data_IF_187390997467
#
_entry.id   IF_187390997467
#
_cell.length_a   1.000
_cell.length_b   1.000
_cell.length_c   1.000
_cell.angle_alpha   90.00
_cell.angle_beta   90.00
_cell.angle_gamma   90.00
#
_symmetry.space_group_name_H-M   'P 1'
#
loop_
_entity.id
_entity.type
_entity.pdbx_description
1 polymer ?
#
# COMPACT_ATOMS: atom_id res chain seq x y z
N UNK A 1 12.81 -1.99 -1.16
CA UNK A 1 11.29 -2.36 -1.25
C UNK A 1 11.41 -4.04 -0.65
N UNK A 2 10.17 -4.40 -0.32
CA UNK A 2 10.16 -5.78 0.24
C UNK A 2 9.48 -6.27 -1.30
N UNK A 3 10.49 -7.61 -0.87
CA UNK A 3 9.86 -8.94 -2.23
C UNK A 3 10.26 -10.40 -1.38
N UNK A 4 10.00 -11.29 -2.40
CA UNK A 4 9.94 -12.38 -2.12
C UNK A 4 11.50 -13.20 -1.36
N UNK A 5 12.38 -12.46 -1.43
CA UNK A 5 13.81 -12.48 -0.74
C UNK A 5 13.43 -12.56 0.93
N UNK A 6 12.77 -11.80 1.37
CA UNK A 6 12.23 -11.59 2.98
C UNK A 6 11.47 -13.60 3.02
N UNK A 7 11.51 -14.36 2.29
CA UNK A 7 11.45 -15.52 2.73
C UNK A 7 12.30 -16.72 3.16
N UNK A 8 13.30 -16.33 2.45
CA UNK A 8 14.49 -16.92 3.14
C UNK A 8 15.57 -16.73 4.65
N UNK A 9 14.71 -15.46 4.76
CA UNK A 9 14.77 -15.23 6.24
C UNK A 9 14.69 -16.23 7.90
N UNK A 10 14.95 -15.64 8.48
CA UNK A 10 14.88 -16.58 9.73
C UNK A 10 13.12 -16.02 10.54
N UNK A 11 12.85 -15.55 10.14
CA UNK A 11 11.99 -14.17 10.25
C UNK A 11 10.46 -14.16 9.64
N UNK A 12 10.28 -15.15 8.46
CA UNK A 12 10.17 -15.22 7.39
C UNK A 12 8.70 -15.01 7.41
N UNK A 13 8.00 -15.58 8.59
CA UNK A 13 6.61 -15.83 9.17
C UNK A 13 6.05 -14.38 9.33
N UNK A 14 6.74 -12.73 9.60
CA UNK A 14 6.64 -11.78 9.38
C UNK A 14 5.81 -11.06 8.01
N UNK A 15 6.10 -11.72 6.72
CA UNK A 15 6.03 -11.03 5.61
C UNK A 15 5.03 -12.25 4.89
N UNK A 16 4.11 -13.10 6.01
CA UNK A 16 3.02 -13.64 5.00
C UNK A 16 2.03 -13.20 4.81
N UNK A 17 1.60 -13.19 3.16
CA UNK A 17 0.26 -12.51 3.19
C UNK A 17 0.08 -12.82 1.80
N UNK A 18 -1.21 -12.39 1.37
CA UNK A 18 -1.78 -13.12 0.36
C UNK A 18 -2.34 -12.24 -0.58
N UNK A 19 -2.15 -11.78 -2.24
CA UNK A 19 -1.02 -12.48 -2.48
C UNK A 19 0.18 -12.18 -2.40
N UNK A 20 1.21 -13.51 -2.16
CA UNK A 20 2.37 -13.28 -1.07
C UNK A 20 3.67 -12.21 -1.86
N UNK A 21 4.16 -11.64 -1.69
CA UNK A 21 5.94 -10.93 -1.76
C UNK A 21 6.20 -12.05 -3.27
N UNK A 22 6.27 -10.84 -4.66
CA UNK A 22 6.89 -11.54 -5.95
C UNK A 22 8.16 -11.19 -6.17
N UNK A 23 9.14 -11.08 -7.21
CA UNK A 23 9.89 -10.70 -7.08
C UNK A 23 10.25 -9.72 -7.48
N UNK A 24 11.52 -8.60 -7.12
CA UNK A 24 11.64 -7.41 -7.35
C UNK A 24 11.46 -6.75 -8.57
N UNK A 25 11.71 -7.59 -10.07
CA UNK A 25 11.19 -7.55 -11.04
C UNK A 25 9.98 -6.78 -11.85
N UNK A 26 8.95 -7.91 -10.85
CA UNK A 26 7.53 -7.51 -10.77
C UNK A 26 7.25 -6.12 -11.00
N UNK A 27 8.37 -5.18 -9.63
CA UNK A 27 8.06 -3.65 -9.07
C UNK A 27 7.46 -3.10 -10.44
N UNK A 28 8.59 -3.16 -11.54
CA UNK A 28 8.41 -2.27 -12.68
C UNK A 28 7.23 -2.72 -13.24
N UNK A 29 6.65 -3.48 -13.64
CA UNK A 29 5.16 -3.80 -14.15
C UNK A 29 4.05 -3.33 -13.43
N UNK A 30 3.76 -2.87 -12.03
CA UNK A 30 3.29 -2.41 -11.34
C UNK A 30 3.60 -0.72 -11.30
N UNK A 31 5.01 -0.08 -11.27
CA UNK A 31 4.97 1.28 -11.74
C UNK A 31 4.51 1.86 -12.93
N UNK A 32 4.93 0.98 -13.89
CA UNK A 32 4.08 1.32 -15.52
C UNK A 32 2.56 1.30 -15.25
N UNK A 33 2.09 0.54 -14.48
CA UNK A 33 0.49 0.42 -14.38
C UNK A 33 -0.29 1.55 -13.46
N UNK A 34 0.43 1.91 -12.37
CA UNK A 34 0.35 3.22 -11.66
C UNK A 34 0.46 4.45 -12.46
N UNK A 35 1.69 4.66 -13.13
CA UNK A 35 2.27 5.84 -14.13
C UNK A 35 1.12 5.81 -15.06
N UNK A 36 0.48 5.18 -16.01
CA UNK A 36 0.03 5.23 -17.23
C UNK A 36 -1.82 5.37 -16.85
N UNK A 37 -2.33 4.73 -15.62
CA UNK A 37 -3.55 5.22 -15.15
C UNK A 37 -4.23 3.88 -15.27
N UNK A 38 -3.36 2.61 -15.88
CA UNK A 38 -4.23 0.97 -15.73
C UNK A 38 -4.46 1.39 -14.24
N UNK A 39 -3.87 1.11 -13.11
CA UNK A 39 -3.67 1.06 -11.80
C UNK A 39 -4.46 2.48 -11.59
N UNK A 40 -6.02 2.31 -10.48
CA UNK A 40 -7.07 3.67 -10.46
C UNK A 40 -6.62 4.14 -8.93
N UNK A 41 -6.09 2.82 -7.79
CA UNK A 41 -6.02 3.19 -6.46
C UNK A 41 -4.59 2.27 -5.65
N UNK A 42 -4.04 2.69 -4.80
CA UNK A 42 -3.20 2.41 -4.19
C UNK A 42 -3.49 2.33 -2.60
N UNK A 43 -3.84 1.13 -1.92
CA UNK A 43 -3.89 0.44 -0.70
C UNK A 43 -2.99 -0.37 0.10
N UNK A 44 -3.59 -0.74 1.18
CA UNK A 44 -2.32 -1.59 1.77
C UNK A 44 -2.90 -2.90 2.22
N UNK A 45 -3.82 -3.27 2.21
CA UNK A 45 -4.83 -4.72 2.96
C UNK A 45 -4.41 -4.59 4.27
N UNK A 46 -4.22 -3.66 4.87
CA UNK A 46 -3.95 -3.89 6.36
C UNK A 46 -4.58 -4.58 7.08
N UNK A 47 -4.07 -5.79 7.61
CA UNK A 47 -4.55 -7.16 7.90
C UNK A 47 -3.46 -7.53 9.21
N UNK A 48 -3.57 -7.22 10.07
CA UNK A 48 -2.09 -7.09 11.18
C UNK A 48 -2.87 -8.30 11.94
N UNK A 49 -1.05 -9.19 12.55
CA UNK A 49 -1.08 -9.81 13.58
C UNK A 49 0.66 -10.13 14.20
N UNK A 50 0.62 -9.79 15.54
CA UNK A 50 1.84 -9.82 16.20
C UNK A 50 2.45 -11.31 16.10
N UNK A 51 3.89 -10.76 15.76
CA UNK A 51 5.19 -12.27 15.78
C UNK A 51 4.60 -13.45 16.19
N UNK A 52 4.27 -13.31 17.46
CA UNK A 52 4.34 -13.78 18.39
C UNK A 52 2.43 -14.94 17.95
N UNK A 53 1.24 -14.66 17.59
CA UNK A 53 0.13 -15.08 17.32
C UNK A 53 0.44 -15.59 15.90
N UNK A 54 1.00 -15.24 15.15
CA UNK A 54 1.43 -15.86 14.15
C UNK A 54 2.27 -17.27 14.47
N UNK A 55 3.13 -16.88 15.27
CA UNK A 55 4.21 -18.49 15.54
C UNK A 55 2.99 -19.55 15.91
N UNK A 56 2.69 -18.61 16.97
CA UNK A 56 1.07 -19.63 17.63
C UNK A 56 0.55 -20.57 16.87
N UNK A 57 -0.52 -19.51 15.99
CA UNK A 57 -1.24 -20.31 15.11
C UNK A 57 -0.84 -21.12 14.44
N UNK A 58 0.16 -20.96 13.46
CA UNK A 58 1.13 -21.30 12.44
C UNK A 58 1.73 -23.01 12.90
N UNK A 59 1.73 -23.10 13.88
CA UNK A 59 2.29 -24.69 14.80
C UNK A 59 3.41 -24.82 13.77
N UNK A 60 4.00 -24.24 13.51
CA UNK A 60 5.22 -24.62 12.68
C UNK A 60 4.99 -25.10 10.77
N UNK A 61 3.60 -24.66 10.49
CA UNK A 61 3.28 -24.91 9.37
C UNK A 61 2.74 -23.95 8.50
N UNK A 62 3.56 -23.16 7.35
CA UNK A 62 2.75 -21.75 7.27
C UNK A 62 1.82 -21.64 6.65
N UNK A 63 1.11 -22.42 6.36
CA UNK A 63 -0.62 -22.29 5.56
C UNK A 63 -1.36 -22.22 6.69
N UNK A 64 -1.02 -22.32 7.89
CA UNK A 64 -1.85 -21.82 8.96
C UNK A 64 -1.58 -20.48 9.67
N UNK A 65 -0.63 -20.07 8.72
CA UNK A 65 -0.13 -18.47 9.24
C UNK A 65 -1.22 -17.82 8.87
N UNK A 66 -1.55 -16.39 10.13
CA UNK A 66 -2.42 -15.51 9.38
C UNK A 66 -1.70 -15.34 8.11
N UNK A 67 -3.01 -13.82 7.35
CA UNK A 67 -1.67 -13.82 5.94
C UNK A 67 -1.90 -12.32 6.47
N UNK A 68 -1.22 -10.95 6.13
CA UNK A 68 -1.60 -9.92 6.59
C UNK A 68 -0.14 -9.22 6.62
N UNK A 69 -0.27 -7.84 6.74
CA UNK A 69 1.22 -6.65 6.74
C UNK A 69 0.19 -5.21 7.55
N UNK A 70 1.51 -5.21 8.47
CA UNK A 70 1.30 -3.88 9.19
C UNK A 70 1.68 -2.56 8.20
N UNK A 71 0.63 -2.04 7.38
CA UNK A 71 1.08 -1.07 6.04
C UNK A 71 0.19 0.27 6.67
N UNK A 72 -0.49 0.65 7.26
CA UNK A 72 -1.71 1.76 6.91
C UNK A 72 -0.70 2.67 6.88
N UNK A 73 -0.13 2.92 8.47
CA UNK A 73 0.77 4.41 8.43
C UNK A 73 1.35 4.59 6.98
N UNK A 74 1.97 3.61 7.33
CA UNK A 74 3.44 4.09 5.99
C UNK A 74 3.26 4.06 4.51
N UNK A 75 1.95 4.05 4.53
CA UNK A 75 1.36 4.34 2.64
C UNK A 75 1.62 5.42 1.93
N UNK A 76 1.28 6.46 2.84
CA UNK A 76 1.35 8.03 2.10
C UNK A 76 2.99 8.39 1.66
N UNK A 77 3.61 8.10 2.87
CA UNK A 77 5.28 8.20 2.95
C UNK A 77 6.00 7.27 2.02
N UNK A 78 5.47 5.89 2.20
CA UNK A 78 5.78 5.18 0.87
C UNK A 78 5.85 5.63 -0.47
N UNK A 79 4.92 6.06 -0.98
CA UNK A 79 4.46 6.54 -2.46
C UNK A 79 4.21 7.44 -2.52
N UNK A 80 4.62 8.37 -1.70
CA UNK A 80 5.67 10.00 -2.08
C UNK A 80 6.79 9.93 -2.48
N UNK A 81 7.40 9.06 -1.39
CA UNK A 81 8.93 8.91 -1.41
C UNK A 81 9.80 8.25 -2.52
N UNK A 82 8.78 7.21 -2.59
CA UNK A 82 9.11 6.05 -4.06
C UNK A 82 8.30 6.42 -5.32
N UNK A 83 7.49 7.33 -4.81
CA UNK A 83 6.83 7.42 -6.35
C UNK A 83 6.94 8.86 -6.27
N UNK A 84 6.67 10.25 -5.95
CA UNK A 84 6.87 11.62 -6.20
C UNK A 84 8.27 11.69 -6.46
N UNK A 85 9.46 11.46 -5.29
CA UNK A 85 10.09 12.02 -4.74
C UNK A 85 11.36 11.91 -6.02
N UNK A 86 11.25 10.20 -6.12
CA UNK A 86 12.08 9.39 -7.16
C UNK A 86 11.56 9.71 -8.66
N UNK A 87 10.51 10.48 -8.92
CA UNK A 87 10.30 10.49 -10.29
C UNK A 87 9.05 9.75 -11.21
N UNK A 88 8.51 8.66 -10.58
CA UNK A 88 7.83 7.71 -11.48
C UNK A 88 5.91 8.54 -11.47
N UNK A 89 5.98 9.13 -10.66
CA UNK A 89 4.81 9.95 -10.50
C UNK A 89 4.60 11.07 -10.28
N UNK A 90 3.64 12.48 -10.74
CA UNK A 90 3.14 13.28 -10.41
C UNK A 90 2.61 13.50 -8.71
N UNK A 91 2.86 14.91 -8.22
CA UNK A 91 2.01 15.06 -6.85
C UNK A 91 0.46 14.87 -7.66
N UNK A 92 0.40 15.10 -8.48
CA UNK A 92 -1.10 15.01 -8.83
C UNK A 92 -1.92 13.56 -8.83
N UNK A 93 -0.50 12.81 -9.43
CA UNK A 93 -0.91 11.54 -10.03
C UNK A 93 -0.91 10.73 -8.39
N UNK A 94 -0.35 11.48 -7.43
CA UNK A 94 -0.58 10.69 -5.73
C UNK A 94 -1.52 10.82 -5.23
N UNK A 95 -1.92 12.90 -5.52
CA UNK A 95 -3.37 12.39 -5.02
C UNK A 95 -4.37 11.50 -5.49
N UNK A 96 -4.49 11.36 -6.62
CA UNK A 96 -5.41 10.33 -7.47
C UNK A 96 -5.61 9.18 -7.15
N UNK A 97 -4.45 8.70 -6.92
CA UNK A 97 -4.34 7.07 -6.62
C UNK A 97 -4.83 7.02 -4.95
N UNK A 98 -4.58 8.03 -4.10
CA UNK A 98 -4.38 7.90 -2.82
C UNK A 98 -6.16 8.30 -2.32
N UNK A 99 -6.50 9.31 -2.76
CA UNK A 99 -7.63 10.16 -1.84
C UNK A 99 -8.36 10.49 -3.36
N UNK A 100 -8.57 10.90 -4.35
CA UNK A 100 -9.63 11.12 -5.31
C UNK A 100 -10.36 10.42 -6.11
N UNK A 101 -9.43 9.49 -6.48
CA UNK A 101 -9.82 8.27 -7.44
C UNK A 101 -10.88 6.68 -6.28
N UNK A 102 -10.28 6.75 -5.43
CA UNK A 102 -11.31 6.10 -4.36
C UNK A 102 -12.42 6.89 -3.88
N UNK A 103 -12.41 7.96 -3.61
CA UNK A 103 -13.46 9.02 -3.50
C UNK A 103 -14.39 8.63 -4.89
N UNK A 104 -14.36 8.91 -5.93
CA UNK A 104 -15.24 8.54 -6.83
C UNK A 104 -15.88 7.10 -7.08
N UNK A 105 -14.76 6.31 -6.86
CA UNK A 105 -15.32 5.14 -7.11
C UNK A 105 -16.08 4.60 -5.96
N UNK A 106 -16.23 5.15 -4.58
CA UNK A 106 -16.88 5.20 -3.93
C UNK A 106 -18.24 6.04 -3.35
N UNK A 107 -18.60 6.83 -4.38
CA UNK A 107 -19.64 7.74 -4.25
C UNK A 107 -19.52 8.56 -3.11
N UNK A 108 -18.04 9.04 -3.30
CA UNK A 108 -17.55 9.93 -1.90
C UNK A 108 -17.82 11.46 -2.36
N UNK A 109 -17.27 11.64 -3.86
CA UNK A 109 -16.66 13.09 -4.40
C UNK A 109 -17.68 13.70 -4.88
N UNK A 110 -18.25 15.18 -4.56
CA UNK A 110 -16.99 15.96 -3.88
C UNK A 110 -16.83 15.46 -2.34
N UNK A 111 -17.52 15.32 -1.58
CA UNK A 111 -17.27 15.35 -0.08
C UNK A 111 -16.03 15.09 0.30
N UNK A 112 -15.29 14.01 0.04
CA UNK A 112 -13.82 13.64 0.35
C UNK A 112 -12.91 13.58 -0.95
N UNK A 113 -11.61 13.58 -0.46
CA UNK A 113 -10.96 13.62 -1.45
C UNK A 113 -10.65 15.11 -2.47
N UNK A 114 -10.65 16.16 -2.17
CA UNK A 114 -10.50 17.41 -2.99
C UNK A 114 -10.27 18.57 -1.99
N UNK A 115 -9.65 19.48 -2.38
CA UNK A 115 -9.68 20.87 -1.09
C UNK A 115 -10.79 21.55 -2.51
N UNK A 116 -11.87 21.80 -1.91
CA UNK A 116 -13.11 22.67 -2.43
C UNK A 116 -14.37 22.90 -1.35
N UNK A 117 -14.19 24.31 -1.19
CA UNK A 117 -15.97 24.80 -0.46
C UNK A 117 -16.73 23.26 -0.35
N UNK A 118 -17.39 23.11 0.67
CA UNK A 118 -18.16 22.20 0.85
C UNK A 118 -17.54 20.63 0.57
N UNK A 119 -16.54 20.51 0.46
CA UNK A 119 -15.68 19.46 0.92
C UNK A 119 -15.69 19.24 2.06
N UNK A 120 -15.29 17.77 2.96
CA UNK A 120 -15.13 17.25 4.29
C UNK A 120 -13.42 18.06 4.16
N UNK A 121 -13.08 18.65 5.67
CA UNK A 121 -11.61 19.06 5.73
C UNK A 121 -10.92 17.97 6.39
N UNK A 122 -10.99 17.57 5.54
CA UNK A 122 -9.81 15.93 5.35
C UNK A 122 -8.30 15.95 5.03
N UNK A 123 -7.28 17.01 5.61
CA UNK A 123 -6.68 17.58 4.98
C UNK A 123 -4.93 17.05 5.77
N UNK A 124 -4.08 17.11 4.73
CA UNK A 124 -2.70 15.94 5.12
C UNK A 124 -1.92 17.69 4.37
N UNK A 125 -0.44 18.21 5.37
CA UNK A 125 0.26 18.24 5.00
C UNK A 125 1.81 17.65 4.50
N UNK A 126 2.25 17.37 3.33
CA UNK A 126 3.40 16.79 3.47
C UNK A 126 4.28 17.46 2.70
N UNK A 127 5.44 17.66 3.37
CA UNK A 127 6.90 18.39 3.72
C UNK A 127 8.08 17.36 2.96
N UNK A 128 9.03 17.87 2.12
CA UNK A 128 10.13 17.21 1.35
C UNK A 128 11.15 18.02 2.23
#
# INVERSE_FOLDING_TARGET
MLDERQYLREDAMKFILTPPLRNIREQDALWCGISDGTIDVVATDHCTFSYWQRLKLAKGNFSRCPNGLPVVENRLLLLFSAGVMSGHITPERFVALTSSKPAQLFGLWPRKGCLAPGSDADLIIITS
#
